data_IF_039130177665
#
_entry.id   IF_039130177665
#
_cell.length_a   1.000
_cell.length_b   1.000
_cell.length_c   1.000
_cell.angle_alpha   90.00
_cell.angle_beta   90.00
_cell.angle_gamma   90.00
#
_symmetry.space_group_name_H-M   'P 1'
#
loop_
_entity.id
_entity.type
_entity.pdbx_description
1 polymer ?
#
# COMPACT_ATOMS: atom_id res chain seq x y z
N UNK A 1 3.87 -0.44 -8.33
CA UNK A 1 3.83 0.37 -6.86
C UNK A 1 5.45 1.01 -6.72
N UNK A 2 5.40 2.25 -6.23
CA UNK A 2 6.51 2.95 -6.19
C UNK A 2 5.93 4.22 -4.63
N UNK A 3 7.28 4.09 -3.91
CA UNK A 3 6.93 5.43 -3.17
C UNK A 3 7.29 7.07 -3.98
N UNK A 4 6.44 8.29 -3.90
CA UNK A 4 6.42 9.34 -4.42
C UNK A 4 7.69 9.78 -3.38
N UNK A 5 8.54 10.58 -4.04
CA UNK A 5 10.21 11.09 -3.92
C UNK A 5 9.45 12.19 -2.63
N UNK A 6 10.34 12.15 -2.03
CA UNK A 6 10.04 13.35 -0.67
C UNK A 6 8.35 13.25 0.30
N UNK A 7 7.63 12.14 -0.24
CA UNK A 7 6.53 12.33 0.68
C UNK A 7 6.48 11.43 1.78
N UNK A 8 7.23 10.27 2.08
CA UNK A 8 7.94 9.58 2.95
C UNK A 8 8.28 10.07 4.49
N UNK A 9 7.41 10.09 5.47
CA UNK A 9 7.58 10.72 6.62
C UNK A 9 7.05 9.95 7.99
N UNK A 10 7.25 9.77 9.58
CA UNK A 10 6.52 8.43 10.42
C UNK A 10 5.37 8.90 10.30
N UNK A 11 4.35 9.76 9.42
CA UNK A 11 2.71 9.54 9.69
C UNK A 11 2.26 8.74 8.55
N UNK A 12 3.05 8.49 7.19
CA UNK A 12 2.71 8.61 5.92
C UNK A 12 3.45 8.54 4.95
N UNK A 13 3.28 8.73 3.74
CA UNK A 13 3.31 8.72 1.92
C UNK A 13 2.76 8.26 1.41
N UNK A 14 3.23 9.08 -0.02
CA UNK A 14 2.08 8.94 -0.81
C UNK A 14 2.69 7.65 -2.21
N UNK A 15 1.90 6.91 -2.25
CA UNK A 15 2.42 5.68 -3.29
C UNK A 15 1.74 6.43 -4.64
N UNK A 16 2.87 5.83 -5.37
CA UNK A 16 2.48 5.60 -7.00
C UNK A 16 2.31 4.64 -8.02
N UNK A 17 0.84 4.45 -8.61
CA UNK A 17 0.66 3.46 -9.82
C UNK A 17 0.67 3.68 -11.06
N UNK A 18 1.29 3.10 -11.30
CA UNK A 18 1.56 3.20 -12.99
C UNK A 18 1.07 1.50 -12.92
N UNK A 19 -0.17 1.91 -13.93
CA UNK A 19 -0.35 0.32 -14.42
C UNK A 19 0.20 0.21 -16.18
N UNK A 20 0.47 -0.92 -16.22
CA UNK A 20 1.82 -1.57 -17.21
C UNK A 20 0.58 -3.02 -17.35
N UNK A 21 -0.61 -2.84 -17.29
CA UNK A 21 -1.61 -4.04 -17.48
C UNK A 21 -2.51 -3.26 -18.49
N UNK A 22 -2.77 -4.42 -19.75
CA UNK A 22 -3.58 -4.22 -20.56
C UNK A 22 -5.12 -4.17 -20.05
N UNK A 23 -5.73 -4.24 -18.73
CA UNK A 23 -6.88 -4.43 -18.36
C UNK A 23 -6.70 -3.30 -16.88
N UNK A 24 -7.81 -3.33 -16.48
CA UNK A 24 -8.12 -2.36 -16.16
C UNK A 24 -7.73 -3.13 -14.44
N UNK A 25 -7.17 -2.08 -13.68
CA UNK A 25 -7.09 -2.51 -12.40
C UNK A 25 -7.72 -1.80 -11.13
N UNK A 26 -8.29 -2.23 -10.01
CA UNK A 26 -8.65 -1.87 -8.79
C UNK A 26 -8.00 -2.07 -7.78
N UNK A 27 -8.01 -1.11 -6.78
CA UNK A 27 -6.99 -1.22 -5.21
C UNK A 27 -8.08 -0.20 -4.71
N UNK A 28 -7.99 -1.02 -3.10
CA UNK A 28 -8.31 -0.29 -2.14
C UNK A 28 -8.17 0.93 -1.39
N UNK A 29 -8.77 0.80 -0.12
CA UNK A 29 -7.87 1.53 1.28
C UNK A 29 -7.11 0.55 2.07
N UNK A 30 -7.29 -0.54 2.25
CA UNK A 30 -6.28 -1.66 2.82
C UNK A 30 -5.05 -1.42 2.73
N UNK A 31 -4.42 -1.65 3.80
CA UNK A 31 -2.64 -1.50 3.30
C UNK A 31 -1.89 -2.75 4.53
N UNK A 32 -1.03 -3.21 4.58
CA UNK A 32 -0.15 -3.95 5.23
C UNK A 32 1.00 -3.14 5.27
N UNK A 33 1.89 -2.74 6.76
CA UNK A 33 2.90 -2.62 6.86
C UNK A 33 3.40 -3.34 7.59
N UNK A 34 4.82 -3.42 7.03
CA UNK A 34 6.01 -4.32 7.50
C UNK A 34 7.29 -3.41 7.91
N UNK A 35 7.80 -4.35 8.73
CA UNK A 35 9.54 -3.67 9.33
C UNK A 35 10.68 -4.79 9.22
N UNK A 36 11.49 -4.20 8.33
CA UNK A 36 12.71 -5.08 8.09
C UNK A 36 13.42 -5.28 9.54
N UNK A 37 13.46 -6.79 9.83
CA UNK A 37 14.14 -6.57 10.74
C UNK A 37 15.12 -7.60 10.45
N UNK A 38 16.69 -7.68 11.05
CA UNK A 38 17.83 -8.58 10.52
C UNK A 38 17.42 -9.22 8.94
N UNK A 39 17.12 -8.31 8.11
CA UNK A 39 16.94 -9.07 6.63
C UNK A 39 15.37 -9.73 6.49
N UNK A 40 14.59 -9.79 7.05
CA UNK A 40 13.54 -10.54 7.50
C UNK A 40 12.47 -9.43 7.58
N UNK A 41 11.40 -9.67 6.70
CA UNK A 41 10.04 -8.67 6.82
C UNK A 41 8.73 -9.82 7.69
N UNK A 42 8.57 -7.98 8.93
CA UNK A 42 7.68 -8.60 9.43
C UNK A 42 6.51 -7.75 9.59
N UNK A 43 5.31 -7.90 9.78
CA UNK A 43 3.97 -7.21 9.71
C UNK A 43 4.19 -6.66 11.30
N UNK A 44 4.05 -4.95 10.88
CA UNK A 44 4.18 -3.70 11.83
C UNK A 44 3.19 -4.17 13.08
N UNK A 45 3.06 -4.15 14.55
CA UNK A 45 2.18 -3.85 15.29
C UNK A 45 1.35 -2.80 15.04
N UNK A 46 -0.14 -3.46 15.81
CA UNK A 46 -0.99 -2.19 15.38
C UNK A 46 -0.84 -1.57 16.93
N UNK A 47 -1.71 -0.25 16.78
CA UNK A 47 -1.40 0.75 18.42
C UNK A 47 -2.59 0.59 18.76
N UNK A 48 -3.55 0.25 18.18
CA UNK A 48 -5.16 0.22 18.80
C UNK A 48 -5.70 -0.48 18.90
N UNK A 49 -6.42 -0.65 20.45
CA UNK A 49 -7.12 -1.67 21.60
C UNK A 49 -8.88 -1.98 20.33
N UNK A 50 -9.30 -3.21 20.27
CA UNK A 50 -10.43 -3.61 19.27
C UNK A 50 -10.13 -3.97 17.94
N UNK A 51 -11.43 -3.64 17.38
CA UNK A 51 -11.49 -3.99 15.88
C UNK A 51 -11.37 -2.87 15.27
N UNK A 52 -10.84 -2.73 13.94
CA UNK A 52 -10.19 -2.09 13.28
C UNK A 52 -10.69 -2.32 11.50
N UNK A 53 -11.37 -1.18 10.84
CA UNK A 53 -11.45 -1.36 9.36
C UNK A 53 -10.79 -0.76 8.09
N UNK A 54 -11.07 -0.83 6.82
CA UNK A 54 -10.62 0.39 5.75
C UNK A 54 -12.36 0.43 5.25
N UNK A 55 -12.00 1.61 4.76
CA UNK A 55 -13.38 1.90 3.40
C UNK A 55 -13.31 0.74 2.76
N UNK A 56 -14.31 0.10 2.20
CA UNK A 56 -14.35 -0.71 1.05
C UNK A 56 -14.84 0.23 -0.21
N UNK A 57 -13.62 1.23 -0.65
CA UNK A 57 -13.68 1.78 -1.94
C UNK A 57 -12.84 1.36 -2.65
N UNK A 58 -13.61 0.79 -3.82
CA UNK A 58 -12.54 -0.07 -5.02
C UNK A 58 -12.23 1.66 -6.12
N UNK A 59 -10.48 1.91 -6.23
CA UNK A 59 -10.34 2.67 -7.27
C UNK A 59 -10.13 1.71 -8.28
N UNK A 60 -10.21 2.58 -9.35
CA UNK A 60 -9.60 1.99 -10.61
C UNK A 60 -8.66 2.43 -10.95
N UNK A 61 -7.64 2.27 -11.98
CA UNK A 61 -6.31 2.24 -12.56
C UNK A 61 -6.70 1.91 -13.80
N UNK A 62 -7.09 3.01 -15.31
CA UNK A 62 -6.48 2.19 -16.08
C UNK A 62 -5.63 1.78 -16.56
N UNK A 63 -5.70 0.99 -17.72
CA UNK A 63 -4.42 0.74 -18.67
C UNK A 63 -3.57 2.17 -19.12
N UNK A 64 -2.02 2.11 -18.49
CA UNK A 64 -1.32 2.85 -19.11
C UNK A 64 -1.26 4.49 -18.37
N UNK A 65 -2.31 4.16 -17.31
CA UNK A 65 -2.57 5.35 -16.15
C UNK A 65 -1.44 5.53 -15.09
N UNK A 66 -1.21 6.41 -14.56
CA UNK A 66 -0.86 7.00 -13.19
C UNK A 66 -1.81 7.28 -12.16
N UNK A 67 -1.63 7.24 -10.66
CA UNK A 67 -2.09 7.24 -9.95
C UNK A 67 -1.40 7.78 -8.55
N UNK A 68 -1.41 8.98 -7.95
CA UNK A 68 -1.44 8.89 -6.45
C UNK A 68 -2.49 8.12 -5.59
N UNK A 69 -1.85 7.60 -4.31
CA UNK A 69 -2.31 7.39 -3.39
C UNK A 69 -2.14 7.90 -2.09
N UNK A 70 -2.19 8.59 -1.12
CA UNK A 70 -1.86 8.81 0.13
C UNK A 70 -2.59 8.11 1.16
N UNK A 71 -1.32 7.23 1.46
CA UNK A 71 -0.82 6.54 2.53
C UNK A 71 -0.81 7.45 4.39
N UNK A 72 -1.99 6.99 5.25
CA UNK A 72 -2.06 7.67 6.55
C UNK A 72 -2.11 6.39 7.30
N UNK A 73 -0.85 6.41 8.33
CA UNK A 73 -1.11 4.97 9.14
C UNK A 73 -0.85 4.94 10.65
N UNK A 74 -1.07 6.65 10.77
CA UNK A 74 -0.86 7.43 12.08
C UNK A 74 -2.03 6.61 12.99
N UNK A 75 -3.18 6.51 12.61
CA UNK A 75 -4.17 6.14 13.61
C UNK A 75 -4.21 4.62 13.37
N UNK A 76 -3.24 3.66 12.86
CA UNK A 76 -3.45 2.52 13.29
C UNK A 76 -2.15 1.84 13.49
N UNK A 77 -0.72 2.38 13.25
CA UNK A 77 -0.09 2.38 13.79
C UNK A 77 1.08 3.09 14.57
N UNK A 78 0.34 4.24 14.50
CA UNK A 78 1.36 5.36 15.29
C UNK A 78 2.44 6.10 14.19
N UNK A 79 2.90 7.25 15.05
CA UNK A 79 4.62 7.05 14.37
C UNK A 79 5.61 6.36 14.12
N UNK A 80 6.06 5.92 13.00
CA UNK A 80 7.25 4.62 13.17
C UNK A 80 8.29 5.57 13.22
N UNK A 81 8.90 4.73 14.35
CA UNK A 81 10.30 5.06 14.13
C UNK A 81 11.77 4.70 13.57
N UNK A 82 12.90 5.47 13.44
CA UNK A 82 13.92 5.12 12.12
C UNK A 82 14.02 3.87 11.86
N UNK A 83 13.79 3.39 10.69
CA UNK A 83 14.20 2.12 10.07
C UNK A 83 13.71 2.11 8.40
N UNK A 84 13.94 0.59 7.93
CA UNK A 84 13.27 -0.02 6.77
C UNK A 84 11.99 -0.66 6.72
N UNK A 85 10.70 0.17 5.99
CA UNK A 85 9.67 -0.26 6.16
C UNK A 85 9.16 -1.07 4.69
N UNK A 86 8.54 -1.41 4.49
CA UNK A 86 7.29 -1.58 3.24
C UNK A 86 5.84 -1.25 3.31
N UNK A 87 4.91 -1.34 2.47
CA UNK A 87 3.64 -1.48 2.68
C UNK A 87 3.59 -2.31 0.88
N UNK A 88 2.33 -3.40 1.76
CA UNK A 88 1.74 -4.23 1.03
C UNK A 88 0.41 -4.08 0.36
N UNK A 89 -0.13 -3.92 -0.52
CA UNK A 89 -0.93 -3.77 -1.19
C UNK A 89 -1.78 -5.11 -2.29
N UNK A 90 -3.13 -4.75 -1.65
CA UNK A 90 -3.22 -6.04 -2.62
C UNK A 90 -4.43 -4.90 -4.06
N UNK A 91 -3.96 -5.36 -5.45
CA UNK A 91 -4.56 -4.80 -6.33
C UNK A 91 -5.71 -5.93 -7.04
N UNK A 92 -6.44 -5.87 -7.53
CA UNK A 92 -7.27 -6.82 -8.41
C UNK A 92 -7.47 -6.27 -10.06
N UNK A 93 -7.02 -7.21 -10.85
CA UNK A 93 -7.01 -7.10 -12.33
C UNK A 93 -8.42 -8.07 -12.51
N UNK A 94 -8.83 -7.11 -13.48
CA UNK A 94 -9.87 -7.59 -13.74
C UNK A 94 -9.55 -8.36 -15.55
N UNK A 95 -9.66 -10.09 -15.60
CA UNK A 95 -9.57 -10.40 -17.08
C UNK A 95 -10.37 -10.42 -18.03
N UNK A 96 -10.11 -11.08 -19.23
CA UNK A 96 -10.89 -10.77 -20.10
C UNK A 96 -12.42 -11.66 -19.85
N UNK A 97 -11.59 -12.96 -19.53
CA UNK A 97 -12.70 -13.92 -18.51
C UNK A 97 -14.27 -13.29 -18.01
N UNK A 98 -13.65 -12.21 -17.37
CA UNK A 98 -14.98 -11.08 -16.10
C UNK A 98 -14.39 -11.89 -14.89
N UNK A 99 -13.43 -12.61 -14.61
CA UNK A 99 -12.78 -12.84 -13.29
C UNK A 99 -11.79 -12.06 -12.64
N UNK A 100 -11.81 -11.78 -11.50
CA UNK A 100 -10.88 -10.79 -10.81
C UNK A 100 -9.69 -11.74 -10.46
N UNK A 101 -8.41 -11.15 -10.83
CA UNK A 101 -7.32 -11.98 -10.27
C UNK A 101 -6.18 -11.38 -9.40
N UNK A 102 -6.07 -11.25 -8.02
CA UNK A 102 -5.34 -10.66 -6.91
C UNK A 102 -3.86 -10.58 -7.00
N UNK A 103 -3.34 -9.43 -6.69
CA UNK A 103 -1.75 -9.44 -7.16
C UNK A 103 -1.61 -8.48 -5.70
N UNK A 104 -0.22 -8.89 -4.51
CA UNK A 104 -0.17 -8.10 -4.05
C UNK A 104 1.51 -7.41 -4.63
N UNK A 105 1.44 -6.04 -3.92
CA UNK A 105 2.79 -5.91 -4.74
C UNK A 105 3.31 -4.62 -3.53
N UNK A 106 4.64 -4.78 -3.21
CA UNK A 106 5.37 -3.93 -2.23
C UNK A 106 6.10 -2.73 -2.91
N UNK A 107 5.87 -1.33 -1.96
CA UNK A 107 6.71 -0.41 -1.91
C UNK A 107 7.87 -0.10 -0.64
N UNK A 108 9.03 -0.43 -0.81
CA UNK A 108 10.04 -0.41 0.53
C UNK A 108 9.68 0.90 0.19
N UNK A 109 10.62 1.45 1.33
CA UNK A 109 10.88 2.99 2.12
C UNK A 109 11.87 3.00 3.32
N UNK A 110 12.29 4.13 3.71
CA UNK A 110 13.39 4.10 4.91
C UNK A 110 12.09 5.30 5.70
N UNK A 111 12.87 5.12 7.00
CA UNK A 111 12.40 6.85 8.14
C UNK A 111 13.76 6.81 8.40
N UNK A 112 14.03 8.06 8.48
CA UNK A 112 15.25 8.78 9.19
C UNK A 112 15.08 9.24 10.31
#
# INVERSE_FOLDING_TARGET
MSTKEHSVNPKGLTLLFLSKSYNEVIYGESFILEKKIDGIWYEYPIVIDGEYGFKDIGYELPPGEEREFKVDWQWLYGELEPGEYRIIKDISNLEDSGDYKTYYLAAEFEIE
#
